data_IF_875519723618
#
_entry.id   IF_875519723618
#
_cell.length_a   1.000
_cell.length_b   1.000
_cell.length_c   1.000
_cell.angle_alpha   90.00
_cell.angle_beta   90.00
_cell.angle_gamma   90.00
#
_symmetry.space_group_name_H-M   'P 1'
#
loop_
_entity.id
_entity.type
_entity.pdbx_description
1 polymer ?
#
# COMPACT_ATOMS: atom_id res chain seq x y z
N UNK A 1 4.10 -17.02 -13.43
CA UNK A 1 4.74 -16.00 -13.80
C UNK A 1 5.20 -15.21 -13.10
N UNK A 2 6.48 -15.06 -12.95
CA UNK A 2 6.82 -13.50 -12.12
C UNK A 2 6.96 -12.59 -12.42
N UNK A 3 5.95 -11.51 -12.34
CA UNK A 3 6.30 -9.97 -13.22
C UNK A 3 7.53 -9.02 -12.68
N UNK A 4 8.27 -8.79 -13.27
CA UNK A 4 9.70 -8.41 -12.52
C UNK A 4 9.41 -6.79 -12.90
N UNK A 5 8.86 -5.97 -12.05
CA UNK A 5 9.12 -4.59 -12.23
C UNK A 5 9.75 -3.77 -12.07
N UNK A 6 10.45 -2.40 -12.91
CA UNK A 6 11.80 -2.21 -12.75
C UNK A 6 11.37 -1.46 -11.52
N UNK A 7 11.96 -1.92 -10.66
CA UNK A 7 12.74 -0.98 -9.17
C UNK A 7 11.64 -1.69 -8.41
N UNK A 8 10.48 -2.88 -8.34
CA UNK A 8 9.90 -4.08 -7.49
C UNK A 8 11.09 -4.49 -6.08
N UNK A 9 10.94 -3.86 -5.24
CA UNK A 9 11.64 -4.50 -4.01
C UNK A 9 11.51 -5.44 -3.92
N UNK A 10 10.11 -5.79 -3.16
CA UNK A 10 9.23 -6.75 -2.66
C UNK A 10 8.53 -7.49 -3.19
N UNK A 11 8.19 -8.89 -3.61
CA UNK A 11 7.68 -9.19 -4.23
C UNK A 11 6.70 -10.61 -2.72
N UNK A 12 5.16 -9.70 -2.98
CA UNK A 12 4.79 -10.05 -1.14
C UNK A 12 4.98 -11.74 -1.75
N UNK A 13 5.52 -12.26 -0.92
CA UNK A 13 5.79 -13.64 -0.43
C UNK A 13 4.73 -14.16 0.10
N UNK A 14 3.49 -14.74 -0.02
CA UNK A 14 2.46 -15.36 1.01
C UNK A 14 1.15 -14.81 0.19
N UNK A 15 0.09 -15.55 0.70
CA UNK A 15 -1.08 -14.95 0.31
C UNK A 15 -1.84 -13.90 1.00
N UNK A 16 -0.86 -13.49 -0.05
CA UNK A 16 -1.83 -11.30 0.15
C UNK A 16 -2.92 -11.29 -0.41
N UNK A 17 -4.00 -12.18 -0.55
CA UNK A 17 -5.16 -11.83 -1.09
C UNK A 17 -6.07 -11.09 -0.34
N UNK A 18 -6.39 -9.81 -1.01
CA UNK A 18 -7.14 -8.67 -0.38
C UNK A 18 -9.02 -9.49 -0.22
N UNK A 19 -9.37 -10.12 0.40
CA UNK A 19 -10.64 -10.69 0.85
C UNK A 19 -11.21 -11.12 -0.90
N UNK A 20 -10.50 -11.92 -1.55
CA UNK A 20 -10.13 -12.09 -2.81
C UNK A 20 -11.17 -11.03 -4.10
N UNK A 21 -10.54 -9.77 -3.97
CA UNK A 21 -10.62 -8.49 -4.87
C UNK A 21 -9.38 -8.46 -5.20
N UNK A 22 -8.21 -8.36 -4.68
CA UNK A 22 -7.03 -8.48 -4.94
C UNK A 22 -5.78 -9.63 -4.53
N UNK A 23 -4.74 -9.44 -4.78
CA UNK A 23 -3.39 -10.30 -4.63
C UNK A 23 -2.47 -8.84 -4.96
N UNK A 24 -1.64 -8.41 -3.42
CA UNK A 24 -0.64 -7.47 -3.61
C UNK A 24 0.49 -8.59 -4.06
N UNK A 25 0.91 -8.13 -5.27
CA UNK A 25 2.37 -8.48 -5.89
C UNK A 25 3.48 -7.80 -5.38
N UNK A 26 3.47 -6.85 -5.26
CA UNK A 26 4.79 -6.03 -4.52
C UNK A 26 4.78 -4.60 -4.32
N UNK A 27 5.64 -4.21 -4.08
CA UNK A 27 5.63 -2.26 -3.96
C UNK A 27 7.20 -2.01 -4.36
N UNK A 28 7.47 -1.06 -4.96
CA UNK A 28 8.68 -0.01 -4.90
C UNK A 28 8.31 1.54 -3.97
N UNK A 29 9.48 2.06 -3.67
CA UNK A 29 9.48 3.58 -3.57
C UNK A 29 10.09 4.18 -4.84
N UNK A 30 10.40 5.46 -4.82
CA UNK A 30 10.82 5.89 -6.06
C UNK A 30 12.25 6.54 -5.22
N UNK A 31 12.25 6.83 -4.43
CA UNK A 31 13.67 6.68 -3.16
C UNK A 31 13.94 5.56 -2.42
N UNK A 32 15.29 5.73 -2.12
CA UNK A 32 15.29 4.35 -1.02
C UNK A 32 15.40 4.50 0.14
N UNK A 33 14.84 3.73 0.82
CA UNK A 33 14.81 4.55 2.54
C UNK A 33 16.16 4.17 3.27
N UNK A 34 16.67 5.34 3.95
CA UNK A 34 15.87 5.74 4.98
C UNK A 34 15.30 7.43 4.69
N UNK A 35 14.48 7.38 4.89
CA UNK A 35 13.58 8.99 4.64
C UNK A 35 13.62 9.70 5.71
N UNK A 36 13.42 10.94 5.55
CA UNK A 36 13.34 11.85 6.73
C UNK A 36 12.53 12.60 7.04
N UNK A 37 12.38 12.66 8.31
CA UNK A 37 10.86 13.02 9.20
C UNK A 37 10.80 14.60 7.91
N UNK A 38 9.47 14.98 8.02
CA UNK A 38 8.25 15.99 7.41
C UNK A 38 8.63 15.90 5.59
N UNK A 39 9.43 14.49 4.97
CA UNK A 39 9.19 14.72 3.64
C UNK A 39 8.01 13.48 3.19
N UNK A 40 8.10 13.75 1.92
CA UNK A 40 6.94 12.71 1.09
C UNK A 40 7.91 11.84 0.54
N UNK A 41 7.23 10.54 0.46
CA UNK A 41 7.74 9.59 -0.01
C UNK A 41 6.54 9.02 -0.90
N UNK A 42 7.05 8.67 -2.69
CA UNK A 42 6.24 8.15 -3.79
C UNK A 42 6.73 6.58 -3.67
N UNK A 43 5.00 6.03 -3.52
CA UNK A 43 5.15 4.93 -3.31
C UNK A 43 4.08 4.24 -4.53
N UNK A 44 4.73 3.38 -5.05
CA UNK A 44 3.60 2.56 -6.00
C UNK A 44 3.76 0.64 -5.43
N UNK A 45 2.51 0.37 -5.36
CA UNK A 45 1.78 -0.42 -5.65
C UNK A 45 1.67 -1.42 -6.89
N UNK A 46 2.03 -2.76 -6.64
CA UNK A 46 1.70 -3.69 -7.50
C UNK A 46 0.57 -4.66 -7.13
N UNK A 47 -0.60 -4.70 -8.30
CA UNK A 47 -1.75 -5.63 -7.38
C UNK A 47 -2.51 -6.09 -8.86
N UNK A 48 -2.93 -7.68 -8.69
CA UNK A 48 -3.43 -7.90 -9.27
C UNK A 48 -5.15 -8.29 -8.97
N UNK A 49 -5.63 -7.53 -9.72
CA UNK A 49 -6.88 -7.95 -9.01
C UNK A 49 -7.62 -9.11 -9.96
N UNK A 50 -8.20 -9.67 -8.47
CA UNK A 50 -8.99 -11.32 -8.77
C UNK A 50 -10.51 -11.56 -8.83
N UNK A 51 -10.91 -10.04 -8.43
CA UNK A 51 -12.67 -9.76 -8.89
C UNK A 51 -12.88 -8.29 -9.20
N UNK A 52 -14.30 -8.48 -9.31
CA UNK A 52 -14.43 -6.48 -9.16
C UNK A 52 -14.36 -5.98 -7.68
N UNK A 53 -13.53 -5.08 -7.97
CA UNK A 53 -13.69 -4.05 -7.03
C UNK A 53 -15.37 -3.02 -6.78
N UNK A 54 -16.11 -3.79 -5.85
CA UNK A 54 -17.13 -2.67 -5.81
C UNK A 54 -17.19 -0.51 -5.89
N UNK A 55 -17.77 -0.02 -6.61
CA UNK A 55 -18.02 1.47 -6.68
C UNK A 55 -17.55 1.78 -4.88
N UNK A 56 -18.35 1.40 -4.00
CA UNK A 56 -17.74 1.59 -2.26
C UNK A 56 -17.10 1.35 -2.03
N UNK A 57 -16.24 0.16 -2.31
CA UNK A 57 -14.80 -0.18 -2.05
C UNK A 57 -14.09 0.33 -2.41
N UNK A 58 -12.78 0.78 -1.60
CA UNK A 58 -11.77 1.25 -1.84
C UNK A 58 -10.26 0.89 -0.65
N UNK A 59 -9.35 1.30 -1.62
CA UNK A 59 -8.02 0.73 -0.65
C UNK A 59 -7.28 1.69 0.11
N UNK A 60 -6.62 1.06 1.30
CA UNK A 60 -6.52 2.32 2.00
C UNK A 60 -4.60 2.05 2.04
N UNK A 61 -3.83 2.66 2.29
CA UNK A 61 -2.59 2.15 2.40
C UNK A 61 -2.10 3.63 3.80
N UNK A 62 -1.32 3.11 4.74
CA UNK A 62 -0.99 3.49 5.89
C UNK A 62 0.25 2.99 6.42
N UNK A 63 0.83 4.48 6.82
CA UNK A 63 2.04 3.93 7.29
C UNK A 63 1.92 4.09 8.49
N UNK A 64 2.20 2.95 9.68
CA UNK A 64 2.10 2.86 11.02
C UNK A 64 3.37 2.52 11.71
N UNK A 65 3.85 2.86 12.76
CA UNK A 65 4.65 2.70 13.83
C UNK A 65 4.14 2.34 15.14
N UNK A 66 4.44 1.46 15.91
CA UNK A 66 4.20 1.25 17.05
C UNK A 66 2.80 0.94 17.58
N UNK A 67 2.02 0.93 15.78
CA UNK A 67 0.64 0.90 15.88
C UNK A 67 -0.38 2.32 15.75
N UNK A 68 0.61 3.49 16.12
CA UNK A 68 0.29 4.68 15.62
C UNK A 68 0.07 5.06 13.74
N UNK A 69 -0.96 5.53 13.88
CA UNK A 69 -0.74 6.38 12.26
C UNK A 69 0.18 7.08 12.12
N UNK A 70 0.32 7.19 10.80
CA UNK A 70 1.61 8.45 10.67
C UNK A 70 1.63 8.66 9.34
N UNK A 71 1.19 8.01 8.17
CA UNK A 71 1.15 8.50 7.17
C UNK A 71 -0.16 7.82 6.23
N UNK A 72 -1.19 8.49 5.22
CA UNK A 72 -1.81 8.02 4.80
C UNK A 72 -2.18 8.30 3.39
N UNK A 73 -2.56 7.46 2.37
CA UNK A 73 -2.75 7.49 1.19
C UNK A 73 -3.96 6.65 1.04
N UNK A 74 -4.89 7.15 0.02
CA UNK A 74 -5.91 6.39 -0.69
C UNK A 74 -6.24 6.73 -1.98
N UNK A 75 -5.96 5.47 -2.43
CA UNK A 75 -5.66 5.70 -3.52
C UNK A 75 -7.04 6.13 -5.27
N UNK A 76 -6.59 6.74 -6.15
CA UNK A 76 -8.31 6.47 -6.82
C UNK A 76 -8.03 5.06 -7.80
N UNK A 77 -8.60 4.70 -7.42
CA UNK A 77 -9.15 3.12 -7.83
C UNK A 77 -10.19 3.41 -9.05
N UNK A 78 -10.18 4.26 -9.74
CA UNK A 78 -11.31 4.35 -10.96
C UNK A 78 -10.50 3.76 -11.79
N UNK A 79 -11.50 3.05 -12.86
CA UNK A 79 -11.69 2.35 -14.25
C UNK A 79 -10.65 1.73 -14.16
N UNK A 80 -9.13 1.49 -13.93
CA UNK A 80 -8.80 0.68 -14.23
C UNK A 80 -8.19 -0.49 -13.48
N UNK A 81 -9.48 -0.97 -12.78
CA UNK A 81 -9.56 -2.10 -12.26
C UNK A 81 -10.10 -3.11 -13.07
N UNK A 82 -9.06 -4.10 -13.90
CA UNK A 82 -9.45 -4.89 -14.75
C UNK A 82 -9.06 -6.42 -14.36
N UNK A 83 -9.63 -7.31 -14.39
CA UNK A 83 -9.51 -8.72 -13.45
C UNK A 83 -8.54 -9.33 -14.46
N UNK A 84 -7.35 -10.25 -14.32
CA UNK A 84 -6.51 -10.72 -15.12
C UNK A 84 -5.12 -9.21 -15.48
N UNK A 85 -5.56 -8.05 -14.90
CA UNK A 85 -3.98 -7.66 -15.69
C UNK A 85 -3.29 -7.17 -14.25
N UNK A 86 -2.53 -6.22 -14.46
CA UNK A 86 -1.68 -5.70 -13.09
C UNK A 86 -1.74 -4.51 -13.04
N UNK A 87 -2.39 -4.19 -11.80
CA UNK A 87 -2.44 -2.74 -11.56
C UNK A 87 -0.97 -1.76 -10.81
N UNK A 88 -0.71 -0.22 -11.45
CA UNK A 88 0.21 -0.33 -10.74
C UNK A 88 -0.45 1.10 -10.16
N UNK A 89 -0.36 1.07 -8.72
CA UNK A 89 -1.26 2.37 -8.22
C UNK A 89 0.17 3.01 -7.63
N UNK A 90 0.35 4.17 -7.86
CA UNK A 90 1.39 4.90 -7.34
C UNK A 90 0.51 6.64 -6.44
N UNK A 91 1.22 6.70 -5.38
CA UNK A 91 1.07 7.76 -4.66
C UNK A 91 1.95 8.37 -3.49
N UNK A 92 1.52 9.27 -2.96
CA UNK A 92 2.57 10.33 -2.07
C UNK A 92 2.49 9.74 -0.95
N UNK A 93 2.71 9.42 -0.07
CA UNK A 93 2.84 9.38 1.47
C UNK A 93 3.66 9.97 2.14
N UNK A 94 3.09 11.11 3.14
CA UNK A 94 3.56 12.13 3.70
C UNK A 94 3.68 11.76 5.08
N UNK A 95 4.98 11.58 5.60
CA UNK A 95 5.50 11.56 7.05
C UNK A 95 5.81 13.25 7.80
N UNK A 96 4.96 13.03 8.58
CA UNK A 96 5.18 14.48 9.91
C UNK A 96 6.59 14.50 9.74
N UNK A 97 6.51 16.02 10.19
CA UNK A 97 7.81 16.32 10.71
C UNK A 97 8.21 15.49 12.23
N UNK A 98 6.64 15.30 12.78
CA UNK A 98 6.91 14.65 14.51
C UNK A 98 6.74 13.32 14.26
N UNK A 99 7.35 12.80 13.59
CA UNK A 99 7.55 11.05 13.16
C UNK A 99 8.67 10.73 13.78
N UNK A 100 8.51 9.96 15.01
CA UNK A 100 9.00 9.06 15.70
C UNK A 100 10.87 8.62 14.12
N UNK A 101 11.80 8.64 14.24
CA UNK A 101 13.09 7.86 14.04
C UNK A 101 12.61 6.61 14.04
N UNK A 102 13.05 5.52 13.63
CA UNK A 102 12.72 3.87 13.20
C UNK A 102 11.99 3.42 12.37
N UNK A 103 11.45 2.05 12.67
CA UNK A 103 10.67 1.52 11.31
C UNK A 103 9.28 1.34 11.61
N UNK A 104 8.91 1.49 10.73
CA UNK A 104 7.09 1.94 9.97
C UNK A 104 6.74 0.62 9.42
N UNK A 105 5.55 0.25 9.54
CA UNK A 105 4.97 -0.92 8.64
C UNK A 105 4.07 -0.28 7.68
N UNK A 106 4.23 -0.74 6.37
CA UNK A 106 2.88 -0.43 5.39
C UNK A 106 2.27 -1.28 5.85
N UNK A 107 1.07 -0.61 5.47
CA UNK A 107 -0.60 -1.34 5.81
C UNK A 107 -1.35 -1.40 4.41
N UNK A 108 -1.83 -2.18 4.55
CA UNK A 108 -2.92 -2.30 3.26
C UNK A 108 -4.28 -2.51 3.51
N UNK A 109 -5.42 -2.00 3.59
CA UNK A 109 -6.63 -1.67 3.90
C UNK A 109 -7.63 -1.80 2.98
N UNK A 110 -8.95 -2.98 2.79
CA UNK A 110 -9.68 -2.25 2.14
C UNK A 110 -10.85 -2.10 2.84
N UNK A 111 -11.81 -0.91 2.48
CA UNK A 111 -12.57 -0.21 3.46
C UNK A 111 -13.93 0.02 2.37
N UNK A 112 -15.22 0.26 3.22
CA UNK A 112 -15.97 0.68 2.66
C UNK A 112 -16.06 1.75 2.63
N UNK A 113 -16.24 3.19 1.19
CA UNK A 113 -16.73 4.43 1.49
C UNK A 113 -17.78 4.80 1.77
N UNK A 114 -18.95 4.32 1.68
CA UNK A 114 -20.51 4.77 2.79
C UNK A 114 -20.36 4.42 3.59
N UNK A 115 -19.51 3.84 4.53
CA UNK A 115 -19.78 4.00 6.06
C UNK A 115 -18.15 4.37 6.81
N UNK A 116 -17.56 4.67 5.70
CA UNK A 116 -16.03 4.94 6.77
C UNK A 116 -15.35 3.75 7.35
N UNK A 117 -15.44 2.31 7.13
CA UNK A 117 -15.19 1.22 8.20
C UNK A 117 -14.45 0.33 7.08
N UNK A 118 -13.68 -0.21 8.03
CA UNK A 118 -12.33 -1.03 7.88
C UNK A 118 -13.27 -2.11 7.35
N UNK A 119 -13.25 -3.14 5.94
CA UNK A 119 -13.38 -4.37 6.03
C UNK A 119 -12.63 -5.19 6.36
N UNK A 120 -11.41 -4.83 6.20
CA UNK A 120 -9.88 -5.84 6.26
C UNK A 120 -9.00 -4.94 6.29
N UNK A 121 -7.96 -5.82 7.65
CA UNK A 121 -6.40 -5.58 7.59
C UNK A 121 -5.65 -6.04 6.84
N UNK A 122 -4.59 -5.97 6.08
CA UNK A 122 -3.42 -6.73 5.81
C UNK A 122 -2.19 -5.91 6.27
N UNK A 123 -1.27 -6.60 6.96
CA UNK A 123 -0.29 -6.17 7.42
C UNK A 123 1.06 -6.35 6.20
N UNK A 124 1.75 -5.71 5.38
CA UNK A 124 2.93 -5.97 4.88
C UNK A 124 4.07 -6.56 5.85
N UNK A 125 4.30 -7.50 6.15
CA UNK A 125 5.13 -8.17 7.35
C UNK A 125 6.35 -7.73 6.90
N UNK A 126 6.85 -7.58 5.52
CA UNK A 126 8.01 -7.66 5.33
C UNK A 126 8.41 -5.99 4.77
N UNK A 127 7.44 -5.41 4.68
CA UNK A 127 7.30 -3.81 4.51
C UNK A 127 7.98 -2.83 5.67
N UNK A 128 9.29 -2.48 5.98
CA UNK A 128 9.35 -2.00 6.87
C UNK A 128 10.66 -0.99 6.37
N UNK A 129 9.60 0.27 6.43
CA UNK A 129 10.66 1.77 6.08
C UNK A 129 11.20 2.18 7.21
N UNK A 130 12.93 2.84 7.11
CA UNK A 130 13.33 3.15 8.09
C UNK A 130 13.30 4.64 7.95
N UNK A 131 13.05 5.65 9.34
CA UNK A 131 12.88 7.09 8.97
C UNK A 131 14.18 7.34 10.23
N UNK A 132 14.88 8.78 9.61
CA UNK A 132 16.38 9.33 10.13
C UNK A 132 15.40 10.56 10.78
#
# INVERSE_FOLDING_TARGET
WVYPAPGMQIKATGNQKIEGRAELLGYSWDNVPPFAVGTSAHLTLFMSPLGQLPDNETFDIKLENEGLLWGEWIPDSGSTWQTDSIVEWGGELHLPADSPPGEFRLVVRLMDTNIDAEVTRFPLEDATVIVN
#
